data_IF_981348750886
#
_entry.id   IF_981348750886
#
_cell.length_a   1.000
_cell.length_b   1.000
_cell.length_c   1.000
_cell.angle_alpha   90.00
_cell.angle_beta   90.00
_cell.angle_gamma   90.00
#
_symmetry.space_group_name_H-M   'P 1'
#
loop_
_entity.id
_entity.type
_entity.pdbx_description
1 polymer ?
#
# COMPACT_ATOMS: atom_id res chain seq x y z
N UNK A 1 19.56 7.47 -5.25
CA UNK A 1 18.49 7.12 -5.81
C UNK A 1 18.40 5.47 -6.23
N UNK A 2 17.55 4.60 -5.59
CA UNK A 2 17.42 3.44 -5.67
C UNK A 2 17.61 2.98 -7.62
N UNK A 3 17.81 1.80 -8.15
CA UNK A 3 18.04 1.31 -9.98
C UNK A 3 16.72 0.80 -9.74
N UNK A 4 15.56 0.57 -8.72
CA UNK A 4 14.46 -0.39 -9.22
C UNK A 4 13.46 0.76 -9.06
N UNK A 5 12.57 0.95 -10.05
CA UNK A 5 11.41 2.07 -10.43
C UNK A 5 10.54 1.55 -10.95
N UNK A 6 9.24 1.28 -10.11
CA UNK A 6 7.82 1.26 -10.54
C UNK A 6 7.14 2.48 -10.08
N UNK A 7 6.14 2.85 -11.47
CA UNK A 7 5.64 3.77 -11.12
C UNK A 7 4.01 3.40 -10.48
N UNK A 8 3.69 4.41 -9.36
CA UNK A 8 2.51 4.12 -8.67
C UNK A 8 1.02 3.80 -9.79
N UNK A 9 0.92 4.44 -10.86
CA UNK A 9 -0.33 3.84 -11.75
C UNK A 9 0.34 2.63 -12.47
N UNK A 10 1.51 1.76 -12.56
CA UNK A 10 1.80 0.41 -13.04
C UNK A 10 1.75 -0.68 -12.04
N UNK A 11 1.93 -0.25 -10.91
CA UNK A 11 1.52 -1.29 -9.44
C UNK A 11 -0.06 -1.39 -9.27
N UNK A 12 -0.76 0.08 -9.44
CA UNK A 12 -1.60 -0.09 -9.53
C UNK A 12 -2.57 -0.66 -10.56
N UNK A 13 -1.94 -0.93 -11.77
CA UNK A 13 -2.97 -2.04 -12.97
C UNK A 13 -2.50 -3.00 -12.66
N UNK A 14 -1.12 -3.22 -12.36
CA UNK A 14 -0.82 -4.77 -11.55
C UNK A 14 -1.77 -4.91 -10.43
N UNK A 15 -2.16 -4.47 -9.54
CA UNK A 15 -2.91 -4.99 -8.60
C UNK A 15 -4.47 -4.84 -8.84
N UNK A 16 -4.90 -4.77 -9.49
CA UNK A 16 -6.40 -4.43 -10.33
C UNK A 16 -6.08 -5.78 -11.00
N UNK A 17 -5.29 -6.07 -12.28
CA UNK A 17 -5.29 -7.28 -12.63
C UNK A 17 -4.89 -8.51 -12.20
N UNK A 18 -4.38 -9.13 -10.71
CA UNK A 18 -4.55 -9.46 -9.49
C UNK A 18 -5.62 -9.51 -8.97
N UNK A 19 -6.73 -8.55 -8.78
CA UNK A 19 -7.73 -8.47 -8.38
C UNK A 19 -9.09 -9.05 -8.95
N UNK A 20 -9.06 -8.84 -10.21
CA UNK A 20 -10.00 -9.60 -11.34
C UNK A 20 -9.76 -10.50 -11.64
N UNK A 21 -9.18 -11.55 -10.51
CA UNK A 21 -8.04 -12.56 -11.75
C UNK A 21 -7.78 -12.84 -13.42
N UNK A 22 -7.13 -11.71 -13.52
CA UNK A 22 -7.00 -11.65 -15.07
C UNK A 22 -5.34 -11.75 -15.33
N UNK A 23 -4.97 -12.08 -14.22
CA UNK A 23 -3.44 -13.08 -14.62
C UNK A 23 -3.15 -13.98 -13.80
N UNK A 24 -2.37 -15.05 -14.50
CA UNK A 24 -1.55 -16.15 -13.90
C UNK A 24 -1.46 -16.11 -12.38
N UNK A 25 -2.59 -16.91 -11.43
CA UNK A 25 -1.60 -17.54 -10.30
C UNK A 25 -2.77 -15.89 -9.29
N UNK A 26 -3.62 -14.68 -9.51
CA UNK A 26 -4.50 -14.12 -9.20
C UNK A 26 -4.68 -14.64 -7.70
N UNK A 27 -5.07 -15.41 -7.54
CA UNK A 27 -5.62 -16.29 -5.89
C UNK A 27 -4.12 -16.34 -5.14
N UNK A 28 -3.50 -17.31 -5.46
CA UNK A 28 -2.46 -17.39 -5.01
C UNK A 28 -1.75 -16.14 -4.63
N UNK A 29 -1.24 -15.01 -5.53
CA UNK A 29 -0.57 -13.42 -5.07
C UNK A 29 -1.33 -12.70 -4.04
N UNK A 30 -3.04 -13.32 -4.55
CA UNK A 30 -3.60 -12.76 -3.23
C UNK A 30 -3.63 -13.01 -1.64
N UNK A 31 -3.35 -13.98 -1.48
CA UNK A 31 -3.30 -14.91 -0.47
C UNK A 31 -1.71 -14.58 0.12
N UNK A 32 -0.65 -14.45 -0.72
CA UNK A 32 0.20 -13.89 -0.72
C UNK A 32 0.43 -11.90 -0.06
N UNK A 33 -0.23 -11.33 -0.41
CA UNK A 33 -0.14 -10.31 -0.02
C UNK A 33 -0.90 -10.10 1.08
N UNK A 34 -1.95 -10.89 1.33
CA UNK A 34 -2.47 -11.18 2.58
C UNK A 34 -1.86 -11.54 3.72
N UNK A 35 -0.74 -11.99 3.79
CA UNK A 35 0.44 -11.96 4.59
C UNK A 35 1.06 -11.03 5.11
N UNK A 36 1.13 -9.81 4.41
CA UNK A 36 1.56 -8.84 4.97
C UNK A 36 0.98 -8.38 6.68
N UNK A 37 2.28 -8.58 7.37
CA UNK A 37 1.97 -8.30 8.82
C UNK A 37 2.29 -6.77 9.35
N UNK A 38 2.67 -5.99 8.17
CA UNK A 38 2.90 -4.37 8.70
C UNK A 38 1.35 -3.70 8.60
N UNK A 39 1.76 -3.43 10.07
CA UNK A 39 0.74 -2.61 10.33
C UNK A 39 1.10 -0.78 10.29
N UNK A 40 2.01 -0.31 10.20
CA UNK A 40 2.38 1.16 10.76
C UNK A 40 2.31 1.57 8.91
N UNK A 41 1.60 1.47 8.14
CA UNK A 41 1.48 2.42 7.53
C UNK A 41 0.05 2.39 6.65
N UNK A 42 -0.96 1.99 5.41
CA UNK A 42 -1.48 2.48 5.29
C UNK A 42 -2.43 1.63 5.95
N UNK A 43 -2.68 0.51 6.06
CA UNK A 43 -3.32 -0.18 7.12
C UNK A 43 -3.82 0.18 8.14
N UNK A 44 -3.22 0.92 9.17
CA UNK A 44 -3.30 1.93 10.36
C UNK A 44 -4.43 2.63 9.93
N UNK A 45 -4.62 3.13 9.32
CA UNK A 45 -5.49 4.09 8.71
C UNK A 45 -6.89 3.51 7.87
N UNK A 46 -7.41 2.21 8.67
CA UNK A 46 -8.56 1.06 7.92
C UNK A 46 -9.48 1.25 8.85
N UNK A 47 -10.49 1.11 8.58
CA UNK A 47 -11.57 0.91 9.29
C UNK A 47 -11.86 -1.09 10.12
N UNK A 48 -12.41 -1.02 11.07
CA UNK A 48 -13.00 -2.17 11.48
C UNK A 48 -13.29 -3.17 10.42
N UNK A 49 -12.82 -5.00 9.72
CA UNK A 49 -13.52 -4.96 9.04
C UNK A 49 -13.02 -5.17 7.98
N UNK A 50 -11.85 -3.88 7.53
CA UNK A 50 -11.63 -4.07 6.02
C UNK A 50 -10.74 -5.20 5.85
N UNK A 51 -10.44 -5.53 4.75
CA UNK A 51 -9.46 -6.55 4.36
C UNK A 51 -8.26 -5.52 3.64
N UNK A 52 -7.25 -5.60 3.59
CA UNK A 52 -6.21 -5.27 2.98
C UNK A 52 -5.08 -6.33 2.24
N UNK A 53 -5.10 -6.49 1.43
CA UNK A 53 -3.76 -7.47 0.91
C UNK A 53 -2.91 -6.35 0.43
N UNK A 54 -2.12 -6.23 1.21
CA UNK A 54 -1.12 -5.29 0.42
C UNK A 54 0.68 -5.67 0.74
N UNK A 55 1.32 -4.88 0.53
CA UNK A 55 2.92 -4.90 0.54
C UNK A 55 3.71 -3.34 0.29
N UNK A 56 3.91 -3.04 1.79
CA UNK A 56 5.27 -2.18 2.34
C UNK A 56 6.44 -2.00 1.61
N UNK A 57 6.93 -0.88 1.53
CA UNK A 57 8.14 -0.99 1.06
C UNK A 57 8.91 0.54 1.63
N UNK A 58 10.28 -0.02 2.05
CA UNK A 58 10.93 1.25 2.88
C UNK A 58 12.41 1.83 2.00
N UNK A 59 12.90 2.90 1.87
CA UNK A 59 14.11 3.25 1.50
C UNK A 59 14.46 4.64 2.16
N UNK A 60 16.06 4.95 1.87
CA UNK A 60 16.16 6.31 2.67
C UNK A 60 15.56 7.06 2.05
N UNK A 61 14.93 7.40 1.11
CA UNK A 61 14.33 8.38 0.18
C UNK A 61 12.75 8.50 0.21
N UNK A 62 12.10 7.27 0.42
CA UNK A 62 10.73 6.76 -0.05
C UNK A 62 10.34 5.89 0.65
N UNK A 63 8.86 6.16 1.46
CA UNK A 63 8.03 5.23 1.96
C UNK A 63 7.17 5.11 1.29
N UNK A 64 6.57 3.38 1.11
CA UNK A 64 5.17 3.30 0.24
C UNK A 64 4.41 2.05 0.96
N UNK A 65 3.04 2.38 0.30
CA UNK A 65 2.38 0.76 0.48
C UNK A 65 1.36 1.00 -0.54
N UNK A 66 1.20 -0.31 -0.73
CA UNK A 66 0.31 -0.58 -2.05
C UNK A 66 -0.88 -1.95 -1.87
N UNK A 67 -1.51 -1.98 -2.35
CA UNK A 67 -2.63 -3.05 -2.01
C UNK A 67 -3.96 -3.03 -2.66
N UNK A 68 -4.52 -4.26 -2.08
CA UNK A 68 -6.04 -4.54 -2.54
C UNK A 68 -7.15 -4.48 -1.73
N UNK A 69 -7.92 -3.48 -1.12
CA UNK A 69 -8.52 -3.16 -0.19
C UNK A 69 -10.17 -3.94 -0.41
N UNK A 70 -10.39 -4.82 0.23
CA UNK A 70 -11.98 -4.96 0.06
C UNK A 70 -12.40 -4.37 1.89
N UNK A 71 -13.23 -3.52 1.53
CA UNK A 71 -14.25 -2.58 2.59
C UNK A 71 -15.14 -4.06 3.37
N UNK A 72 -15.02 -3.54 4.30
CA UNK A 72 -16.30 -4.34 5.42
C UNK A 72 -17.90 -4.73 4.78
N UNK A 73 -18.14 -3.27 3.58
CA UNK A 73 -19.24 -3.82 2.92
C UNK A 73 -19.05 -4.51 1.50
N UNK A 74 -17.47 -4.99 1.07
CA UNK A 74 -17.29 -5.71 0.19
C UNK A 74 -16.58 -5.33 -0.76
N UNK A 75 -16.67 -3.67 -1.16
CA UNK A 75 -16.42 -3.22 -2.11
C UNK A 75 -14.89 -3.22 -2.60
N UNK A 76 -14.29 -3.44 -3.49
CA UNK A 76 -12.77 -3.67 -3.91
C UNK A 76 -12.35 -2.45 -4.42
N UNK A 77 -11.13 -2.25 -3.86
CA UNK A 77 -10.17 -0.62 -4.59
C UNK A 77 -8.72 -0.90 -4.56
N UNK A 78 -8.19 -0.69 -5.00
CA UNK A 78 -6.40 -0.79 -5.45
C UNK A 78 -6.41 0.80 -4.95
N UNK A 79 -5.17 0.44 -3.95
CA UNK A 79 -4.84 1.52 -3.00
C UNK A 79 -2.85 1.65 -3.05
N UNK A 80 -2.59 2.51 -3.54
CA UNK A 80 -1.35 3.12 -3.80
C UNK A 80 -0.98 4.53 -3.19
N UNK A 81 0.16 4.43 -2.60
CA UNK A 81 0.74 5.36 -2.13
C UNK A 81 2.29 5.72 -1.66
N UNK A 82 2.81 6.47 -2.39
CA UNK A 82 4.30 6.49 -2.39
C UNK A 82 4.44 7.98 -1.75
N UNK A 83 5.75 8.17 -0.66
CA UNK A 83 5.77 9.29 -0.02
C UNK A 83 7.43 9.24 -0.16
N UNK A 84 8.01 10.47 -1.19
CA UNK A 84 9.12 10.87 -1.30
C UNK A 84 8.96 11.75 -0.34
N UNK A 85 10.76 11.62 0.54
CA UNK A 85 11.25 12.41 1.49
C UNK A 85 12.30 12.84 1.34
N UNK A 86 12.84 14.12 1.68
CA UNK A 86 14.06 14.72 1.78
C UNK A 86 14.90 14.06 3.30
N UNK A 87 16.12 13.34 2.51
CA UNK A 87 17.00 12.48 3.43
C UNK A 87 18.04 13.66 4.62
N UNK A 88 17.63 13.23 5.73
CA UNK A 88 18.51 14.07 6.54
C UNK A 88 19.26 13.34 7.60
N UNK A 89 20.62 13.88 7.97
CA UNK A 89 21.77 13.03 8.56
C UNK A 89 20.98 11.94 9.38
N UNK A 90 20.39 12.44 10.09
CA UNK A 90 19.97 11.96 11.27
C UNK A 90 18.89 10.70 10.90
N UNK A 91 18.28 10.23 9.79
CA UNK A 91 17.09 9.32 9.30
C UNK A 91 17.69 8.51 8.49
N UNK A 92 18.20 6.89 9.12
CA UNK A 92 18.34 5.88 8.03
C UNK A 92 17.80 5.84 6.98
N UNK A 93 15.72 6.03 7.10
CA UNK A 93 14.68 5.72 6.30
C UNK A 93 13.66 6.71 5.99
N UNK A 94 12.87 6.56 5.22
CA UNK A 94 11.65 7.66 5.45
C UNK A 94 10.63 7.06 6.15
N UNK A 95 10.94 6.41 7.39
CA UNK A 95 9.13 5.32 7.98
C UNK A 95 8.77 6.84 8.82
N UNK A 96 9.66 8.19 9.00
CA UNK A 96 8.68 9.47 9.32
C UNK A 96 7.83 9.94 8.11
N UNK A 97 7.41 9.59 7.32
CA UNK A 97 6.38 9.84 6.41
C UNK A 97 5.02 8.57 6.87
N UNK A 98 5.63 7.60 7.36
CA UNK A 98 3.90 6.48 7.96
C UNK A 98 3.03 7.66 8.28
N UNK A 99 3.20 8.12 9.41
CA UNK A 99 2.20 8.87 9.97
C UNK A 99 1.42 10.03 9.31
N UNK A 100 1.68 10.15 8.05
CA UNK A 100 1.50 11.04 7.21
C UNK A 100 0.57 10.14 6.37
N UNK A 101 1.03 8.70 6.24
CA UNK A 101 0.64 7.87 5.00
C UNK A 101 -1.11 7.64 6.22
N UNK A 102 -0.63 7.41 7.29
CA UNK A 102 -1.87 6.48 7.89
C UNK A 102 -2.79 7.37 8.04
N UNK A 103 -2.55 8.98 8.31
CA UNK A 103 -3.23 10.10 8.08
C UNK A 103 -4.60 10.36 6.84
N UNK A 104 -3.50 9.98 5.50
CA UNK A 104 -4.00 10.29 4.83
C UNK A 104 -5.05 9.18 4.15
N UNK A 105 -5.04 8.20 4.32
CA UNK A 105 -5.61 6.53 4.57
C UNK A 105 -6.99 6.96 5.23
N UNK A 106 -6.79 7.55 6.48
CA UNK A 106 -7.86 7.98 7.57
C UNK A 106 -9.01 8.90 6.89
N UNK A 107 -8.47 9.94 6.04
CA UNK A 107 -9.09 10.88 5.13
C UNK A 107 -9.48 10.03 3.90
N UNK A 108 -9.17 8.97 3.27
CA UNK A 108 -9.72 8.60 2.12
C UNK A 108 -10.13 7.29 2.79
N UNK A 109 -10.61 7.07 3.64
CA UNK A 109 -11.39 5.71 3.90
C UNK A 109 -12.75 6.30 4.07
N UNK A 110 -13.31 7.77 4.21
CA UNK A 110 -14.48 8.47 4.63
C UNK A 110 -15.28 7.95 3.12
N UNK A 111 -14.29 8.55 2.16
CA UNK A 111 -14.96 8.18 0.76
C UNK A 111 -14.99 7.46 -0.52
N UNK A 112 -14.53 5.98 0.40
CA UNK A 112 -14.61 4.30 0.12
C UNK A 112 -15.66 3.83 0.44
#
# INVERSE_FOLDING_TARGET
MGRNRLPPAEIARLLELIARGAVAGSERQQRILATCVDSEKLAAGLDEGDVFMHKTGETSQVSHDAGILVTREGRPYVVVLYCQVIPTADQADATHANPFMVHWMRLMRRHL
#
